data_IF_303707957853
#
_entry.id   IF_303707957853
#
_cell.length_a   1.000
_cell.length_b   1.000
_cell.length_c   1.000
_cell.angle_alpha   90.00
_cell.angle_beta   90.00
_cell.angle_gamma   90.00
#
_symmetry.space_group_name_H-M   'P 1'
#
loop_
_entity.id
_entity.type
_entity.pdbx_description
1 polymer ?
#
# COMPACT_ATOMS: atom_id res chain seq x y z
N UNK A 1 -47.70 -8.09 36.99
CA UNK A 1 -47.64 -7.97 38.87
C UNK A 1 -46.13 -6.81 38.52
N UNK A 2 -46.75 -5.59 39.27
CA UNK A 2 -45.59 -4.93 39.03
C UNK A 2 -45.30 -4.50 39.86
N UNK A 3 -43.51 -4.50 40.31
CA UNK A 3 -43.08 -4.16 41.92
C UNK A 3 -43.18 -2.57 41.47
N UNK A 4 -43.51 -2.11 42.83
CA UNK A 4 -43.77 -0.60 43.09
C UNK A 4 -42.69 0.23 43.16
N UNK A 5 -42.41 1.38 42.27
CA UNK A 5 -41.65 2.26 42.02
C UNK A 5 -41.41 3.27 43.35
N UNK A 6 -40.70 3.60 43.89
CA UNK A 6 -40.33 4.22 45.12
C UNK A 6 -40.34 5.63 44.59
N UNK A 7 -41.08 6.80 45.38
CA UNK A 7 -41.23 8.09 44.30
C UNK A 7 -40.10 9.01 45.50
N UNK A 8 -39.03 9.29 44.40
CA UNK A 8 -37.69 10.53 44.88
C UNK A 8 -36.45 9.82 44.33
N UNK A 9 -36.40 9.06 43.11
CA UNK A 9 -35.45 8.65 42.37
C UNK A 9 -35.91 8.87 41.18
N UNK A 10 -37.02 8.63 40.41
CA UNK A 10 -37.83 8.53 39.13
C UNK A 10 -37.57 9.67 38.09
N UNK A 11 -37.02 10.86 38.54
CA UNK A 11 -36.54 12.04 37.66
C UNK A 11 -34.83 11.78 37.26
N UNK A 12 -34.40 11.64 37.70
CA UNK A 12 -32.94 11.34 37.12
C UNK A 12 -32.63 9.97 36.68
N UNK A 13 -33.50 8.84 36.44
CA UNK A 13 -33.29 7.51 35.90
C UNK A 13 -34.24 8.01 34.48
N UNK A 14 -35.29 8.34 34.51
CA UNK A 14 -35.97 8.51 33.47
C UNK A 14 -35.43 9.92 32.16
N UNK A 15 -34.83 10.54 32.60
CA UNK A 15 -33.67 11.34 31.58
C UNK A 15 -33.17 11.08 30.89
N UNK A 16 -32.46 10.06 31.53
CA UNK A 16 -30.84 8.77 31.07
C UNK A 16 -31.52 8.07 30.03
N UNK A 17 -32.81 7.67 30.10
CA UNK A 17 -33.15 6.45 29.61
C UNK A 17 -33.59 7.14 28.16
N UNK A 18 -34.57 8.34 28.44
CA UNK A 18 -35.23 8.77 27.21
C UNK A 18 -34.14 9.53 26.59
N UNK A 19 -33.34 10.03 27.14
CA UNK A 19 -31.82 10.43 25.71
C UNK A 19 -31.49 9.21 24.70
N UNK A 20 -31.45 8.39 25.23
CA UNK A 20 -30.43 6.96 24.79
C UNK A 20 -31.41 6.22 23.21
N UNK A 21 -32.50 6.85 22.99
CA UNK A 21 -33.22 6.13 22.05
C UNK A 21 -32.94 6.95 20.37
N UNK A 22 -31.83 7.32 20.19
CA UNK A 22 -31.02 6.61 18.84
C UNK A 22 -30.92 5.77 18.51
N UNK A 23 -31.61 5.46 17.33
CA UNK A 23 -31.20 3.93 17.25
C UNK A 23 -29.59 4.31 16.45
N UNK A 24 -29.05 3.12 17.30
CA UNK A 24 -27.27 2.77 16.79
C UNK A 24 -27.07 2.65 15.12
N UNK A 25 -28.11 2.19 14.35
CA UNK A 25 -27.83 2.67 12.86
C UNK A 25 -28.56 4.07 12.62
N UNK A 26 -28.92 4.94 13.45
CA UNK A 26 -28.99 6.24 12.77
C UNK A 26 -27.55 7.01 13.08
N UNK A 27 -27.30 6.34 14.28
CA UNK A 27 -25.72 7.46 15.29
C UNK A 27 -24.62 6.82 13.79
N UNK A 28 -24.73 5.32 13.87
CA UNK A 28 -23.45 5.38 13.19
C UNK A 28 -23.18 5.93 11.49
N UNK A 29 -24.78 6.48 11.02
CA UNK A 29 -25.13 6.91 9.87
C UNK A 29 -24.71 8.57 9.78
N UNK A 30 -24.73 8.69 11.16
CA UNK A 30 -25.05 10.24 11.09
C UNK A 30 -23.03 10.98 11.74
N UNK A 31 -22.07 9.25 12.03
CA UNK A 31 -20.93 9.53 12.27
C UNK A 31 -20.14 9.17 10.51
N UNK A 32 -20.68 8.51 9.63
CA UNK A 32 -20.12 8.92 8.25
C UNK A 32 -20.09 10.06 7.54
N UNK A 33 -21.98 10.11 7.69
CA UNK A 33 -22.08 11.79 7.34
C UNK A 33 -20.94 12.91 7.67
N UNK A 34 -21.29 13.12 9.15
CA UNK A 34 -20.02 13.94 9.63
C UNK A 34 -18.55 13.70 8.83
N UNK A 35 -17.87 12.31 9.22
CA UNK A 35 -16.87 12.01 8.41
C UNK A 35 -16.42 12.16 7.31
N UNK A 36 -17.57 12.11 6.13
CA UNK A 36 -17.41 12.59 5.44
C UNK A 36 -17.27 14.28 4.64
N UNK A 37 -18.12 14.94 5.43
CA UNK A 37 -18.54 16.51 5.48
C UNK A 37 -17.12 16.77 5.90
N UNK A 38 -16.60 16.49 7.22
CA UNK A 38 -15.24 16.67 7.66
C UNK A 38 -13.81 16.54 6.77
N UNK A 39 -14.16 15.39 6.23
CA UNK A 39 -13.03 15.34 4.94
C UNK A 39 -13.28 16.15 3.93
N UNK A 40 -14.11 16.65 3.37
CA UNK A 40 -14.56 17.24 2.11
C UNK A 40 -13.59 19.23 2.48
N UNK A 41 -14.63 19.24 3.78
CA UNK A 41 -14.21 20.11 4.73
C UNK A 41 -12.31 20.56 4.60
N UNK A 42 -11.69 19.81 4.88
CA UNK A 42 -10.24 19.38 4.88
C UNK A 42 -9.73 19.43 3.74
N UNK A 43 -10.01 19.10 2.94
CA UNK A 43 -9.91 19.16 1.44
C UNK A 43 -9.98 20.44 1.33
N UNK A 44 -11.02 20.86 0.87
CA UNK A 44 -11.41 22.22 0.42
C UNK A 44 -10.48 23.69 1.07
N UNK A 45 -10.26 23.38 2.37
CA UNK A 45 -9.45 23.99 3.22
C UNK A 45 -8.06 24.02 2.82
N UNK A 46 -7.71 22.92 2.42
CA UNK A 46 -6.10 22.94 2.11
C UNK A 46 -5.68 22.70 3.49
N UNK A 47 -5.71 22.26 4.37
CA UNK A 47 -5.19 22.17 5.69
C UNK A 47 -3.46 22.03 5.35
N UNK A 48 -2.89 22.96 5.60
CA UNK A 48 -1.19 22.45 5.61
C UNK A 48 -0.41 20.81 6.22
N UNK A 49 -0.93 20.76 7.27
CA UNK A 49 -1.13 19.21 7.83
C UNK A 49 -1.02 17.99 6.98
N UNK A 50 -2.78 18.19 6.59
CA UNK A 50 -3.37 17.18 5.68
C UNK A 50 -2.42 17.50 4.53
N UNK A 51 -2.00 18.19 3.50
CA UNK A 51 -1.37 18.03 2.98
C UNK A 51 0.03 17.41 2.61
N UNK A 52 0.87 17.75 4.18
CA UNK A 52 2.17 17.35 4.22
C UNK A 52 1.71 15.56 4.39
N UNK A 53 0.90 15.06 5.37
CA UNK A 53 0.84 13.81 5.17
C UNK A 53 0.24 13.07 4.13
N UNK A 54 -0.64 13.67 3.11
CA UNK A 54 -0.53 13.29 1.77
C UNK A 54 0.54 13.11 1.10
N UNK A 55 1.54 14.24 1.27
CA UNK A 55 2.33 14.20 0.46
C UNK A 55 3.47 13.24 0.16
N UNK A 56 3.73 13.21 1.64
CA UNK A 56 4.27 12.50 2.32
C UNK A 56 4.39 10.69 1.88
N UNK A 57 3.11 10.46 2.12
CA UNK A 57 2.56 9.14 1.85
C UNK A 57 2.46 8.71 0.13
N UNK A 58 2.64 9.90 -0.88
CA UNK A 58 2.66 9.83 -2.20
C UNK A 58 4.03 9.28 -2.61
N UNK A 59 5.13 10.32 -1.90
CA UNK A 59 6.42 10.07 -1.94
C UNK A 59 6.72 8.92 -1.39
N UNK A 60 7.00 8.65 -0.30
CA UNK A 60 6.99 7.20 -0.18
C UNK A 60 6.58 6.23 -0.82
N UNK A 61 5.49 6.08 -1.44
CA UNK A 61 4.72 5.02 -2.12
C UNK A 61 5.51 5.12 -3.44
N UNK A 62 5.70 6.30 -4.03
CA UNK A 62 6.36 6.30 -5.11
C UNK A 62 7.63 5.91 -5.34
N UNK A 63 8.06 6.32 -4.60
CA UNK A 63 9.47 5.97 -4.60
C UNK A 63 9.98 4.51 -4.00
N UNK A 64 9.30 3.66 -3.41
CA UNK A 64 9.09 2.32 -2.40
C UNK A 64 8.85 1.53 -4.16
N UNK A 65 7.73 2.16 -4.53
CA UNK A 65 7.42 1.80 -6.13
C UNK A 65 8.27 1.41 -7.05
N UNK A 66 9.04 2.50 -7.19
CA UNK A 66 10.22 2.79 -8.65
C UNK A 66 10.95 1.62 -8.02
N UNK A 67 11.84 1.92 -6.99
CA UNK A 67 12.51 0.96 -6.51
C UNK A 67 12.25 -0.37 -6.47
N UNK A 68 11.54 -0.67 -6.42
CA UNK A 68 10.84 -1.97 -6.27
C UNK A 68 10.61 -2.75 -7.68
N UNK A 69 9.95 -2.06 -8.51
CA UNK A 69 10.30 -1.95 -10.08
C UNK A 69 11.17 -2.16 -10.84
N UNK A 70 12.25 -1.02 -10.42
CA UNK A 70 13.86 -1.52 -11.31
C UNK A 70 15.04 -2.85 -10.90
N UNK A 71 14.03 -3.21 -9.23
CA UNK A 71 14.59 -4.79 -8.73
C UNK A 71 13.94 -5.89 -9.89
N UNK A 72 12.93 -5.43 -9.17
CA UNK A 72 11.96 -6.56 -9.44
C UNK A 72 11.39 -7.03 -10.74
N UNK A 73 10.57 -6.21 -11.35
CA UNK A 73 10.69 -6.76 -12.77
C UNK A 73 11.96 -7.23 -13.35
N UNK A 74 13.15 -6.33 -14.04
CA UNK A 74 14.18 -7.26 -14.08
C UNK A 74 14.33 -8.62 -13.65
N UNK A 75 14.40 -8.76 -12.13
CA UNK A 75 14.29 -10.48 -11.33
C UNK A 75 13.32 -10.99 -11.87
N UNK A 76 12.24 -11.17 -11.99
CA UNK A 76 11.29 -11.33 -12.56
C UNK A 76 11.26 -12.26 -13.97
N UNK A 77 12.01 -11.22 -15.01
CA UNK A 77 12.62 -11.81 -16.40
C UNK A 77 13.39 -12.68 -16.69
N UNK A 78 14.45 -12.18 -15.27
CA UNK A 78 15.37 -13.00 -15.75
C UNK A 78 15.40 -14.40 -14.97
N UNK A 79 14.36 -14.63 -14.18
CA UNK A 79 14.18 -16.28 -13.38
C UNK A 79 12.86 -16.48 -14.32
N UNK A 80 12.33 -15.67 -15.41
CA UNK A 80 11.32 -16.53 -17.04
C UNK A 80 11.94 -17.00 -17.81
N UNK A 81 12.78 -16.49 -18.01
CA UNK A 81 14.26 -16.91 -19.60
C UNK A 81 14.77 -17.40 -19.13
N UNK A 82 15.54 -17.72 -18.32
CA UNK A 82 16.89 -18.39 -17.70
C UNK A 82 16.59 -19.94 -17.18
N UNK A 83 17.41 -20.85 -17.48
CA UNK A 83 17.52 -22.11 -16.71
C UNK A 83 18.62 -22.41 -16.23
N UNK A 84 18.49 -22.41 -14.95
CA UNK A 84 19.87 -22.33 -13.88
C UNK A 84 19.14 -23.33 -12.77
N UNK A 85 20.26 -24.80 -12.27
CA UNK A 85 19.80 -25.42 -11.22
C UNK A 85 18.99 -24.44 -9.98
N UNK A 86 18.15 -25.23 -9.29
CA UNK A 86 17.45 -24.79 -8.50
C UNK A 86 16.45 -23.34 -9.27
N UNK A 87 16.20 -23.25 -9.86
CA UNK A 87 14.93 -22.23 -10.79
C UNK A 87 14.01 -22.61 -10.22
N UNK A 88 13.21 -23.79 -10.16
CA UNK A 88 11.80 -24.41 -9.44
C UNK A 88 11.95 -23.62 -7.50
N UNK A 89 13.00 -23.92 -7.02
CA UNK A 89 13.14 -23.40 -5.83
C UNK A 89 13.02 -21.95 -5.77
N UNK A 90 13.57 -21.04 -6.37
CA UNK A 90 14.01 -19.70 -6.89
C UNK A 90 12.18 -19.02 -6.83
N UNK A 91 11.21 -19.59 -7.70
CA UNK A 91 9.93 -19.58 -7.88
C UNK A 91 9.22 -19.56 -6.71
N UNK A 92 9.41 -20.86 -6.09
CA UNK A 92 8.54 -21.06 -4.61
C UNK A 92 8.57 -20.33 -3.69
N UNK A 93 10.21 -20.06 -3.39
CA UNK A 93 10.82 -18.55 -2.70
C UNK A 93 10.08 -17.23 -3.28
N UNK A 94 10.30 -16.95 -4.10
CA UNK A 94 9.43 -15.62 -4.79
C UNK A 94 7.84 -15.43 -4.63
N UNK A 95 7.24 -16.62 -4.55
CA UNK A 95 5.62 -16.73 -4.32
C UNK A 95 5.63 -16.80 -3.01
N UNK A 96 6.20 -17.46 -2.15
CA UNK A 96 6.29 -16.95 -0.88
C UNK A 96 6.06 -16.07 -0.18
N UNK A 97 7.56 -15.29 -0.31
CA UNK A 97 7.55 -14.18 0.05
C UNK A 97 6.10 -13.24 -0.64
N UNK A 98 5.88 -12.65 -1.79
CA UNK A 98 4.26 -12.58 -1.72
C UNK A 98 3.54 -12.49 -0.59
N UNK A 99 3.43 -13.71 0.49
CA UNK A 99 2.40 -13.44 1.01
C UNK A 99 3.55 -13.17 2.74
N UNK A 100 4.41 -12.35 2.56
CA UNK A 100 5.43 -11.93 3.74
C UNK A 100 4.29 -10.82 4.69
N UNK A 101 4.52 -11.31 5.95
CA UNK A 101 3.85 -10.25 7.10
C UNK A 101 4.33 -9.05 7.23
N UNK A 102 4.01 -7.90 6.80
CA UNK A 102 4.29 -6.71 6.71
C UNK A 102 5.29 -6.40 8.24
N UNK A 103 4.30 -6.32 9.12
CA UNK A 103 4.62 -6.04 10.17
C UNK A 103 6.29 -6.66 10.69
N UNK A 104 6.62 -8.31 10.32
CA UNK A 104 7.33 -8.76 10.32
C UNK A 104 8.66 -8.12 9.56
N UNK A 105 8.62 -7.71 8.52
CA UNK A 105 9.69 -7.36 7.16
C UNK A 105 9.88 -6.09 8.47
N UNK A 106 8.68 -5.17 8.59
CA UNK A 106 9.24 -4.09 9.79
C UNK A 106 10.33 -4.04 10.70
N UNK A 107 9.94 -5.05 11.55
CA UNK A 107 10.62 -5.80 12.70
C UNK A 107 12.04 -6.00 12.48
N UNK A 108 12.44 -6.67 11.78
CA UNK A 108 13.20 -7.00 10.63
C UNK A 108 14.56 -5.87 10.43
N UNK A 109 13.74 -5.13 9.38
CA UNK A 109 14.32 -3.55 9.10
C UNK A 109 14.28 -3.03 10.12
N UNK A 110 13.58 -2.67 11.13
CA UNK A 110 13.77 -1.83 12.68
C UNK A 110 15.36 -2.64 13.10
N UNK A 111 15.32 -3.61 13.57
CA UNK A 111 16.66 -4.42 14.23
C UNK A 111 17.98 -4.09 13.38
N UNK A 112 17.78 -4.51 12.11
CA UNK A 112 18.73 -3.83 11.29
C UNK A 112 19.49 -2.26 11.22
N UNK A 113 18.81 -1.86 11.65
CA UNK A 113 18.26 -0.39 11.71
C UNK A 113 18.74 0.64 13.11
N UNK A 114 18.24 -0.45 13.97
CA UNK A 114 18.29 0.62 15.13
C UNK A 114 19.88 0.57 15.97
N UNK A 115 20.15 1.47 16.90
CA UNK A 115 20.95 1.73 17.00
C UNK A 115 22.44 0.62 17.30
N UNK A 116 21.88 -0.44 17.90
CA UNK A 116 22.36 -2.05 18.34
C UNK A 116 22.68 -2.80 16.97
N UNK A 117 21.92 -2.16 15.80
CA UNK A 117 21.92 -3.09 14.92
C UNK A 117 23.29 -3.50 13.88
N UNK A 118 23.56 -3.93 12.27
CA UNK A 118 24.59 -4.00 11.89
C UNK A 118 24.44 -2.81 11.16
N UNK A 119 23.41 -1.99 10.97
CA UNK A 119 23.31 -0.70 9.95
C UNK A 119 22.39 0.71 10.43
N UNK A 120 22.85 0.46 12.43
CA UNK A 120 22.55 1.30 13.24
C UNK A 120 23.71 2.80 12.70
N UNK A 121 24.64 2.52 12.29
CA UNK A 121 25.44 3.82 12.05
C UNK A 121 25.01 4.75 11.03
N UNK A 122 23.93 3.87 10.25
CA UNK A 122 23.55 5.09 8.72
C UNK A 122 22.45 5.76 9.65
N UNK A 123 21.97 6.41 10.62
CA UNK A 123 21.07 6.93 11.88
C UNK A 123 19.95 7.14 10.97
N UNK A 124 19.52 6.33 10.06
CA UNK A 124 18.12 6.79 8.84
C UNK A 124 17.03 5.82 9.99
N UNK A 125 16.89 5.12 10.77
CA UNK A 125 15.76 4.34 11.50
C UNK A 125 14.70 5.88 11.77
N UNK A 126 13.76 5.98 11.91
CA UNK A 126 12.49 6.76 12.03
C UNK A 126 12.59 7.80 10.98
N UNK A 127 13.09 7.41 9.34
CA UNK A 127 13.22 8.82 8.60
C UNK A 127 12.21 8.12 7.28
N UNK A 128 11.76 9.00 6.35
CA UNK A 128 11.02 9.02 5.22
C UNK A 128 12.10 7.36 4.53
N UNK A 129 13.14 7.49 4.40
CA UNK A 129 14.03 6.46 3.90
C UNK A 129 13.61 4.88 4.42
N UNK A 130 14.07 5.32 5.81
CA UNK A 130 13.63 4.08 6.39
C UNK A 130 12.53 3.04 6.04
N UNK A 131 11.54 4.05 5.66
CA UNK A 131 9.96 3.68 5.42
C UNK A 131 9.89 3.21 3.75
N UNK A 132 11.29 3.80 2.91
CA UNK A 132 10.92 3.46 1.57
C UNK A 132 11.32 1.91 1.72
N UNK A 133 12.52 1.56 2.38
CA UNK A 133 13.56 0.75 2.45
C UNK A 133 12.76 -0.36 2.69
N UNK A 134 11.93 -0.64 3.87
CA UNK A 134 10.81 -1.21 4.21
C UNK A 134 10.08 -1.89 3.17
N UNK A 135 9.33 -0.79 2.59
CA UNK A 135 8.29 -1.00 1.28
C UNK A 135 8.89 -1.50 0.36
N UNK A 136 10.12 -1.18 0.11
CA UNK A 136 10.63 -1.94 -1.39
C UNK A 136 10.97 -3.24 -1.28
N UNK A 137 11.76 -3.66 0.09
CA UNK A 137 12.14 -5.14 0.48
C UNK A 137 10.17 -6.21 0.52
N UNK A 138 9.32 -5.29 0.85
CA UNK A 138 8.25 -6.10 0.62
C UNK A 138 7.67 -6.13 -0.52
N UNK A 139 7.80 -5.39 -1.24
CA UNK A 139 6.57 -5.32 -2.57
C UNK A 139 8.04 -5.69 -3.91
N UNK A 140 9.21 -5.63 -3.50
CA UNK A 140 10.27 -6.55 -4.77
C UNK A 140 9.76 -7.71 -4.85
N UNK A 141 9.33 -8.57 -4.56
CA UNK A 141 9.03 -10.03 -4.43
C UNK A 141 8.04 -10.14 -4.67
N UNK A 142 6.57 -9.12 -4.98
CA UNK A 142 5.35 -9.44 -5.44
C UNK A 142 5.94 -9.05 -6.72
N UNK A 143 6.31 -8.12 -7.35
CA UNK A 143 6.64 -7.14 -8.72
C UNK A 143 7.64 -8.35 -9.76
N UNK A 144 8.33 -9.26 -8.74
CA UNK A 144 9.52 -10.25 -9.29
C UNK A 144 8.81 -11.23 -10.14
N UNK A 145 7.61 -11.81 -8.84
CA UNK A 145 7.23 -13.04 -9.17
C UNK A 145 5.36 -12.80 -9.82
N UNK A 146 5.14 -11.89 -9.87
CA UNK A 146 4.25 -11.24 -11.20
C UNK A 146 4.83 -10.87 -12.28
N UNK A 147 5.46 -9.92 -12.82
CA UNK A 147 6.50 -10.10 -14.10
C UNK A 147 6.77 -11.30 -14.57
N UNK A 148 7.96 -12.46 -13.62
CA UNK A 148 8.07 -13.73 -14.15
C UNK A 148 7.03 -14.12 -14.78
N UNK A 149 5.83 -14.29 -14.10
CA UNK A 149 4.52 -14.97 -14.79
C UNK A 149 4.44 -14.56 -15.99
N UNK A 150 3.92 -13.32 -16.20
CA UNK A 150 3.62 -12.67 -17.62
C UNK A 150 4.90 -12.72 -18.48
N UNK A 151 5.94 -12.53 -17.79
CA UNK A 151 7.02 -13.06 -18.97
C UNK A 151 7.36 -14.34 -19.21
N UNK A 152 6.87 -15.19 -18.63
CA UNK A 152 7.11 -16.73 -18.51
C UNK A 152 6.25 -17.02 -19.95
N UNK A 153 4.88 -16.21 -19.83
CA UNK A 153 3.61 -16.88 -20.58
C UNK A 153 4.29 -15.56 -21.97
N UNK A 154 4.57 -15.29 -22.35
CA UNK A 154 5.31 -14.61 -23.55
C UNK A 154 6.45 -14.90 -24.05
N UNK A 155 6.97 -15.40 -23.22
CA UNK A 155 8.30 -16.34 -23.25
C UNK A 155 8.07 -17.85 -24.20
N UNK A 156 6.87 -18.38 -23.98
CA UNK A 156 6.59 -19.44 -24.53
C UNK A 156 5.97 -19.25 -25.91
N UNK A 157 5.32 -18.11 -25.89
CA UNK A 157 4.89 -17.07 -27.42
C UNK A 157 5.50 -17.23 -28.39
N UNK A 158 6.82 -16.54 -27.41
CA UNK A 158 7.46 -15.70 -28.88
C UNK A 158 9.17 -16.74 -29.07
N UNK A 159 8.82 -17.63 -28.08
CA UNK A 159 10.22 -18.32 -27.88
C UNK A 159 11.26 -19.17 -29.44
N UNK A 160 10.44 -19.48 -30.30
CA UNK A 160 10.97 -19.70 -31.58
C UNK A 160 11.42 -19.08 -32.43
N UNK A 161 10.83 -17.68 -32.15
CA UNK A 161 10.95 -16.34 -32.94
C UNK A 161 12.14 -15.16 -32.51
N UNK A 162 12.36 -15.47 -31.20
CA UNK A 162 13.45 -15.19 -30.83
C UNK A 162 14.68 -16.06 -30.30
N UNK A 163 14.59 -17.18 -30.87
CA UNK A 163 15.60 -18.14 -31.00
C UNK A 163 16.08 -18.62 -32.17
N UNK A 164 14.97 -18.36 -33.33
CA UNK A 164 16.05 -17.59 -34.79
C UNK A 164 16.51 -16.93 -35.34
N UNK A 165 15.63 -15.83 -33.90
CA UNK A 165 16.90 -14.72 -34.80
C UNK A 165 18.18 -14.77 -33.87
N UNK A 166 18.39 -15.39 -32.98
CA UNK A 166 19.51 -15.59 -32.62
C UNK A 166 19.38 -14.94 -31.07
N UNK A 167 18.43 -14.32 -30.76
CA UNK A 167 19.07 -13.37 -29.57
C UNK A 167 19.24 -14.19 -28.49
N UNK A 168 20.17 -13.51 -27.29
CA UNK A 168 20.88 -13.87 -26.89
C UNK A 168 19.73 -13.82 -25.23
N UNK A 169 20.07 -14.73 -24.16
CA UNK A 169 19.23 -14.42 -23.02
C UNK A 169 18.49 -13.07 -22.80
N UNK A 170 20.11 -12.46 -21.87
CA UNK A 170 19.45 -10.66 -21.64
C UNK A 170 19.05 -10.25 -22.69
N UNK A 171 19.07 -10.50 -24.29
CA UNK A 171 18.09 -9.62 -25.47
C UNK A 171 16.66 -9.74 -25.01
N UNK A 172 16.47 -10.81 -25.10
CA UNK A 172 15.30 -12.13 -24.83
C UNK A 172 14.73 -11.26 -23.67
N UNK A 173 15.35 -11.04 -22.63
CA UNK A 173 14.91 -10.27 -21.38
C UNK A 173 14.69 -9.25 -21.12
N UNK A 174 15.09 -8.26 -22.41
CA UNK A 174 14.84 -6.71 -22.60
C UNK A 174 14.18 -6.41 -23.81
N UNK A 175 13.41 -7.16 -24.70
CA UNK A 175 12.77 -7.27 -25.55
C UNK A 175 11.56 -7.88 -25.17
N UNK A 176 11.29 -8.84 -23.95
CA UNK A 176 9.80 -9.26 -23.46
C UNK A 176 9.60 -8.38 -22.07
N UNK A 177 10.38 -7.50 -21.77
CA UNK A 177 10.11 -6.45 -20.71
C UNK A 177 9.19 -5.55 -21.43
N UNK A 178 10.38 -5.21 -22.81
CA UNK A 178 9.51 -4.04 -23.76
C UNK A 178 8.11 -4.17 -23.99
N UNK A 179 8.11 -5.32 -24.95
CA UNK A 179 6.50 -5.81 -25.65
C UNK A 179 5.67 -6.06 -24.62
N UNK A 180 5.77 -6.57 -23.55
CA UNK A 180 4.88 -7.05 -22.61
C UNK A 180 4.90 -5.36 -21.47
N UNK A 181 5.41 -4.51 -21.98
CA UNK A 181 5.07 -2.78 -20.84
C UNK A 181 3.94 -2.94 -20.22
N UNK A 182 2.66 -2.71 -21.30
CA UNK A 182 1.89 -2.43 -21.24
C UNK A 182 0.87 -3.39 -19.93
N UNK A 183 1.28 -4.75 -19.92
CA UNK A 183 0.95 -5.65 -19.29
C UNK A 183 1.98 -5.18 -17.72
N UNK A 184 3.02 -5.33 -17.87
CA UNK A 184 3.65 -4.77 -16.53
C UNK A 184 3.61 -3.53 -15.81
N UNK A 185 2.46 -2.69 -16.83
CA UNK A 185 2.02 -1.20 -15.89
C UNK A 185 0.75 -2.02 -15.08
N UNK A 186 0.48 -2.84 -15.18
CA UNK A 186 -1.07 -3.18 -14.51
C UNK A 186 -0.26 -3.73 -12.77
N UNK A 187 1.12 -4.62 -13.06
CA UNK A 187 2.09 -4.91 -11.93
C UNK A 187 2.42 -3.61 -11.15
N UNK A 188 3.15 -2.70 -11.77
CA UNK A 188 3.53 -1.23 -11.49
C UNK A 188 1.99 -0.87 -10.18
N UNK A 189 0.89 -1.09 -11.16
CA UNK A 189 0.16 -0.54 -10.49
C UNK A 189 -0.86 -1.07 -9.19
N UNK A 190 -0.59 -2.35 -9.29
CA UNK A 190 -0.73 -3.40 -8.35
C UNK A 190 0.61 -3.49 -7.06
N UNK A 191 1.68 -3.34 -7.80
CA UNK A 191 2.85 -3.16 -6.66
C UNK A 191 2.10 -1.44 -5.82
N UNK A 192 1.87 -0.95 -6.46
CA UNK A 192 1.41 1.02 -5.61
C UNK A 192 0.57 0.47 -4.99
N UNK A 193 -0.53 -0.02 -5.46
CA UNK A 193 -2.05 -0.28 -4.46
C UNK A 193 -1.74 -1.04 -3.02
N UNK A 194 -0.29 -1.49 -3.22
CA UNK A 194 0.20 -2.30 -2.03
C UNK A 194 0.90 -1.35 -0.94
N UNK A 195 1.81 -0.72 -1.81
CA UNK A 195 2.65 0.61 -0.96
C UNK A 195 1.50 1.03 -0.02
N UNK A 196 0.34 2.12 -1.09
CA UNK A 196 0.00 2.55 -0.27
C UNK A 196 -1.38 2.53 0.39
N UNK A 197 -1.32 0.95 0.78
CA UNK A 197 -2.02 0.27 2.03
C UNK A 197 -1.40 -0.01 3.02
N UNK A 198 0.06 0.07 3.12
CA UNK A 198 0.84 -0.41 4.05
C UNK A 198 0.94 -0.08 5.37
N UNK A 199 0.87 -0.14 6.50
CA UNK A 199 0.74 -0.03 7.56
C UNK A 199 1.76 -0.46 8.41
N UNK A 200 1.63 -1.42 8.55
CA UNK A 200 2.43 -2.97 9.46
C UNK A 200 4.12 -2.22 9.67
N UNK A 201 4.81 -2.31 8.41
CA UNK A 201 6.00 -1.95 7.92
C UNK A 201 6.38 -0.84 8.49
N UNK A 202 5.80 0.41 7.77
CA UNK A 202 6.02 1.65 7.77
C UNK A 202 5.77 2.34 9.41
N UNK A 203 4.56 1.43 9.84
CA UNK A 203 4.18 2.15 11.41
C UNK A 203 5.49 1.75 12.63
N UNK A 204 6.40 0.31 12.43
CA UNK A 204 7.35 -0.07 13.15
C UNK A 204 8.85 0.93 12.98
N UNK A 205 9.22 1.21 11.76
CA UNK A 205 10.17 1.20 11.20
C UNK A 205 10.35 2.78 10.94
N UNK A 206 9.03 3.83 10.49
CA UNK A 206 8.90 5.16 10.99
C UNK A 206 8.60 5.39 12.18
N UNK A 207 7.90 5.08 13.06
CA UNK A 207 7.52 5.96 14.04
C UNK A 207 6.13 6.62 14.16
N UNK A 208 5.65 6.83 13.48
CA UNK A 208 4.41 7.72 13.10
C UNK A 208 4.83 9.01 13.33
N UNK A 209 5.85 9.54 13.67
CA UNK A 209 6.29 11.37 14.05
C UNK A 209 5.38 12.12 13.21
N UNK A 210 4.88 13.30 14.14
CA UNK A 210 4.29 13.83 13.76
C UNK A 210 5.31 14.60 12.49
N UNK A 211 4.82 15.27 10.86
CA UNK A 211 5.38 16.09 10.54
C UNK A 211 6.76 15.67 9.76
N UNK A 212 7.07 14.69 10.50
CA UNK A 212 8.19 13.57 9.64
C UNK A 212 8.11 12.18 9.22
N UNK A 213 7.27 11.68 9.85
CA UNK A 213 6.65 10.19 8.90
C UNK A 213 5.64 9.72 9.13
N UNK A 214 4.43 10.47 9.66
CA UNK A 214 3.31 10.30 9.71
C UNK A 214 2.42 9.96 7.99
N UNK A 215 2.29 8.87 8.12
CA UNK A 215 1.19 9.06 6.58
C UNK A 215 0.53 8.75 6.59
N UNK A 216 -0.60 8.72 5.75
CA UNK A 216 -2.28 8.32 5.77
C UNK A 216 -2.81 7.27 6.44
N UNK A 217 -2.11 5.89 6.34
CA UNK A 217 -2.18 5.14 6.63
C UNK A 217 -1.97 4.84 8.29
N UNK A 218 -0.95 5.43 8.63
CA UNK A 218 -0.37 5.70 9.87
C UNK A 218 -1.53 6.50 10.64
N UNK A 219 -1.41 7.64 10.10
CA UNK A 219 -2.87 8.77 10.95
C UNK A 219 -3.85 8.12 11.07
N UNK A 220 -4.79 6.97 10.31
CA UNK A 220 -5.71 6.23 10.26
C UNK A 220 -5.56 5.31 11.73
N UNK A 221 -5.04 4.59 11.43
CA UNK A 221 -4.16 3.75 12.39
C UNK A 221 -4.46 4.14 14.28
N UNK A 222 -3.48 5.77 14.42
CA UNK A 222 -3.53 6.11 15.47
C UNK A 222 -4.94 7.21 15.67
N UNK A 223 -5.76 7.32 15.28
CA UNK A 223 -7.32 8.11 15.23
C UNK A 223 -8.24 6.79 15.60
N UNK A 224 -8.20 6.22 14.60
CA UNK A 224 -8.72 5.03 15.08
C UNK A 224 -8.71 4.56 16.52
N UNK A 225 -6.93 4.37 16.83
CA UNK A 225 -6.66 3.99 18.15
C UNK A 225 -6.64 5.27 19.58
N UNK A 226 -7.54 6.16 19.20
CA UNK A 226 -7.76 7.35 20.13
C UNK A 226 -9.12 7.25 20.19
N UNK A 227 -10.00 6.48 19.33
CA UNK A 227 -11.57 6.55 19.24
C UNK A 227 -12.22 7.75 18.59
N UNK A 228 -11.37 8.77 17.82
CA UNK A 228 -11.44 9.72 16.75
C UNK A 228 -12.35 9.15 15.62
N UNK A 229 -13.29 8.32 15.41
CA UNK A 229 -13.68 7.63 14.55
C UNK A 229 -13.70 8.57 12.98
N UNK A 230 -14.58 9.79 13.33
CA UNK A 230 -14.82 10.44 11.93
C UNK A 230 -13.84 11.07 11.65
N UNK A 231 -12.50 11.77 12.24
CA UNK A 231 -11.51 11.86 11.53
C UNK A 231 -10.42 10.70 10.67
N UNK A 232 -10.17 9.44 11.45
CA UNK A 232 -10.04 8.03 10.73
C UNK A 232 -11.05 7.75 9.33
N UNK A 233 -11.79 8.14 9.57
CA UNK A 233 -13.15 7.69 8.45
C UNK A 233 -12.70 8.55 7.25
N UNK A 234 -12.43 9.70 7.80
CA UNK A 234 -12.11 11.36 6.40
C UNK A 234 -11.13 10.85 6.16
N UNK A 235 -9.16 10.39 7.10
CA UNK A 235 -8.73 10.24 5.90
C UNK A 235 -8.93 9.13 5.32
N UNK A 236 -9.13 7.96 5.72
CA UNK A 236 -9.83 6.74 5.08
C UNK A 236 -10.47 7.04 3.59
N UNK A 237 -11.60 7.96 3.34
CA UNK A 237 -12.00 8.36 2.36
C UNK A 237 -11.44 9.28 1.55
N UNK A 238 -10.17 10.13 1.67
CA UNK A 238 -9.29 10.87 1.19
C UNK A 238 -8.32 9.43 0.29
N UNK A 239 -7.47 8.85 1.14
CA UNK A 239 -6.85 7.58 0.88
C UNK A 239 -7.39 6.82 -0.31
N UNK A 240 -8.78 6.70 -0.19
CA UNK A 240 -9.52 5.78 -0.92
C UNK A 240 -9.71 6.55 -2.41
N UNK A 241 -9.84 7.61 -2.61
CA UNK A 241 -10.14 8.70 -3.51
C UNK A 241 -9.02 8.99 -4.47
N UNK A 242 -7.87 8.64 -3.46
CA UNK A 242 -6.46 9.11 -4.08
C UNK A 242 -6.24 7.74 -5.18
N UNK A 243 -6.17 6.62 -4.14
CA UNK A 243 -5.65 5.38 -4.99
C UNK A 243 -7.09 5.04 -6.10
N UNK A 244 -7.82 5.33 -5.88
CA UNK A 244 -9.08 5.12 -7.29
C UNK A 244 -8.34 6.08 -8.23
N UNK A 245 -8.16 7.10 -7.79
CA UNK A 245 -7.61 7.87 -8.90
C UNK A 245 -6.02 7.88 -9.63
N UNK A 246 -5.42 7.65 -9.13
CA UNK A 246 -4.78 7.01 -9.61
C UNK A 246 -4.22 5.95 -10.69
N UNK A 247 -5.01 4.91 -10.02
CA UNK A 247 -5.67 3.82 -10.17
C UNK A 247 -5.93 4.08 -12.05
N UNK A 248 -7.22 5.06 -11.45
CA UNK A 248 -8.15 5.44 -13.01
C UNK A 248 -6.88 5.91 -14.16
N UNK A 249 -6.49 7.03 -13.69
CA UNK A 249 -5.51 7.89 -14.69
C UNK A 249 -4.78 7.14 -15.35
N UNK A 250 -4.15 6.18 -14.89
CA UNK A 250 -2.66 5.00 -15.04
C UNK A 250 -3.85 4.00 -15.96
N UNK A 251 -4.62 3.73 -15.94
CA UNK A 251 -5.64 2.90 -16.58
C UNK A 251 -6.47 3.74 -17.97
N UNK A 252 -6.83 4.82 -17.82
CA UNK A 252 -6.95 5.12 -18.68
C UNK A 252 -5.45 5.91 -19.92
N UNK A 253 -4.28 5.87 -19.51
CA UNK A 253 -3.26 6.23 -19.67
C UNK A 253 -2.64 4.56 -20.66
N UNK A 254 -3.04 3.33 -19.57
CA UNK A 254 -3.00 2.54 -20.48
C UNK A 254 -3.47 2.39 -22.16
N UNK A 255 -4.69 2.75 -22.28
CA UNK A 255 -5.95 2.04 -22.76
C UNK A 255 -5.58 3.42 -24.09
N UNK A 256 -5.15 4.25 -23.88
CA UNK A 256 -4.92 5.16 -25.08
C UNK A 256 -3.38 4.98 -25.74
N UNK A 257 -2.88 4.24 -24.73
CA UNK A 257 -0.88 3.99 -25.33
C UNK A 257 -1.82 2.67 -25.98
N UNK A 258 -2.51 1.65 -25.62
CA UNK A 258 -2.47 0.65 -26.57
C UNK A 258 -3.33 1.26 -28.33
N UNK A 259 -4.36 2.05 -27.86
CA UNK A 259 -5.10 2.32 -28.99
C UNK A 259 -4.15 3.03 -29.85
N UNK A 260 -3.20 3.57 -29.42
CA UNK A 260 -1.92 4.16 -30.39
C UNK A 260 -1.07 3.56 -31.19
N UNK A 261 -0.55 2.44 -29.81
CA UNK A 261 0.63 1.26 -30.51
C UNK A 261 0.02 -0.17 -31.04
N UNK A 262 -1.02 -0.12 -30.60
CA UNK A 262 -1.54 -1.70 -31.20
C UNK A 262 -2.48 -1.67 -31.85
#
# INVERSE_FOLDING_TARGET
MMPDCVPGLTYYVCDCILHHRVSPRRQVMNDFANAAAQAFGLIAAGDPKLVDVVMLSLRVSLASVVLSSAIGLPLGAFVAVTRFPGRKGAIVVLNALMGLPSVVVGLVVYLLLSRAGPLGSLGILFTPTAMVIAQTILITPTMAALSRQIIADGWEEYREQLRSLGAGKAGVALTLLWDLRYSLVTIVLAGYGRAASEVGAVMIVGGNIDGVTRVMTTAIALETSKGDLPLALGLGIILLAIVLALNAAANVVRDAARRRYG
#
